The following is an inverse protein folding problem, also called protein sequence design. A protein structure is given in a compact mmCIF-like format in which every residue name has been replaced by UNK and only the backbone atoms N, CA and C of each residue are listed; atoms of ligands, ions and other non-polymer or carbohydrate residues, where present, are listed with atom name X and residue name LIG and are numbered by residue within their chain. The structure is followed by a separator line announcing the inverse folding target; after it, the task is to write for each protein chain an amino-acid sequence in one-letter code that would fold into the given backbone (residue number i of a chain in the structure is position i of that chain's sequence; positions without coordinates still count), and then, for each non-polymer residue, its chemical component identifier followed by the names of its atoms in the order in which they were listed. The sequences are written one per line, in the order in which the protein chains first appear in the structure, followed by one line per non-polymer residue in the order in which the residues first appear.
data_IF_705783036451
#
_entry.id   IF_705783036451
#
_cell.length_a   1.000
_cell.length_b   1.000
_cell.length_c   1.000
_cell.angle_alpha   90.00
_cell.angle_beta   90.00
_cell.angle_gamma   90.00
#
_symmetry.space_group_name_H-M   'P 1'
#
loop_
_entity.id
_entity.type
_entity.pdbx_description
1 polymer ?
#
# COMPACT_ATOMS: atom_id res chain seq x y z
N UNK A 1 17.13 -18.25 -1.95
CA UNK A 1 16.61 -16.96 -2.10
C UNK A 1 17.65 -15.96 -1.67
N UNK A 2 17.72 -14.88 -2.45
CA UNK A 2 18.81 -13.77 -2.46
C UNK A 2 18.24 -12.39 -1.61
N UNK A 3 17.14 -12.21 -0.94
CA UNK A 3 16.60 -10.88 -0.76
C UNK A 3 16.72 -10.72 0.69
N UNK A 4 17.19 -10.00 0.90
CA UNK A 4 17.53 -9.68 2.81
C UNK A 4 15.92 -9.32 3.47
N UNK A 5 16.13 -10.14 4.47
CA UNK A 5 14.63 -10.45 5.28
C UNK A 5 13.83 -8.92 6.00
N UNK A 6 14.96 -7.94 5.79
CA UNK A 6 14.21 -6.59 6.10
C UNK A 6 13.36 -6.01 5.02
N UNK A 7 14.14 -6.08 3.62
CA UNK A 7 13.34 -6.10 2.57
C UNK A 7 12.20 -6.57 2.00
N UNK A 8 12.48 -7.97 2.62
CA UNK A 8 10.90 -8.93 2.15
C UNK A 8 9.75 -7.99 3.21
N UNK A 9 10.18 -7.58 4.70
CA UNK A 9 8.99 -6.90 5.50
C UNK A 9 8.71 -6.09 4.64
N UNK A 10 9.55 -4.93 4.64
CA UNK A 10 9.09 -3.71 3.83
C UNK A 10 8.41 -3.99 2.34
N UNK A 11 8.76 -4.83 1.61
CA UNK A 11 7.95 -4.80 0.22
C UNK A 11 6.44 -5.78 0.57
N UNK A 12 6.60 -6.63 1.78
CA UNK A 12 5.10 -7.20 2.07
C UNK A 12 4.45 -6.19 3.01
N UNK A 13 4.74 -4.97 3.54
CA UNK A 13 3.84 -3.96 4.27
C UNK A 13 3.61 -3.01 3.05
N UNK A 14 4.55 -2.75 1.88
CA UNK A 14 3.47 -2.06 0.76
C UNK A 14 2.92 -2.76 0.01
N UNK A 15 2.95 -4.44 -0.06
CA UNK A 15 1.80 -4.53 -0.81
C UNK A 15 0.92 -4.94 -0.24
N UNK A 16 0.78 -5.09 1.40
CA UNK A 16 -0.93 -4.89 2.39
C UNK A 16 -1.29 -3.79 2.25
N UNK A 17 -0.67 -2.37 1.57
CA UNK A 17 -1.32 -1.09 1.90
C UNK A 17 -1.88 -1.13 0.16
N UNK A 18 -1.10 -1.76 -0.66
CA UNK A 18 -1.99 -1.67 -1.82
C UNK A 18 -2.64 -2.42 -2.69
N UNK A 19 -2.84 -3.43 -1.63
CA UNK A 19 -4.02 -5.00 -1.80
C UNK A 19 -4.74 -4.65 -0.80
N UNK A 20 -5.03 -3.43 -0.36
CA UNK A 20 -6.17 -3.19 1.30
C UNK A 20 -6.17 -4.29 2.37
N UNK A 21 -5.33 -5.01 2.54
CA UNK A 21 -5.40 -6.25 3.33
C UNK A 21 -4.76 -5.29 5.39
N UNK A 22 -5.65 -4.81 5.80
CA UNK A 22 -5.56 -4.59 7.14
C UNK A 22 -4.64 -5.27 8.03
N UNK A 23 -5.29 -6.47 8.24
CA UNK A 23 -4.46 -7.72 8.99
C UNK A 23 -3.11 -7.86 8.62
N UNK A 24 -3.25 -8.22 7.25
CA UNK A 24 -1.82 -8.05 6.88
C UNK A 24 -0.73 -6.92 6.88
N UNK A 25 -1.42 -5.73 7.00
CA UNK A 25 -0.51 -4.61 7.53
C UNK A 25 -0.51 -4.46 8.96
N UNK A 26 -0.94 -4.53 9.61
CA UNK A 26 -1.00 -4.76 11.04
C UNK A 26 0.33 -5.64 11.51
N UNK A 27 0.32 -7.06 10.65
CA UNK A 27 1.43 -8.19 10.81
C UNK A 27 2.59 -8.02 10.25
N UNK A 28 2.92 -7.46 8.89
CA UNK A 28 3.93 -6.83 8.58
C UNK A 28 4.39 -5.31 9.30
N UNK A 29 4.17 -5.16 9.64
CA UNK A 29 4.48 -3.58 10.82
C UNK A 29 4.81 -3.67 11.79
N UNK A 30 4.69 -5.05 12.55
CA UNK A 30 4.75 -5.83 13.83
C UNK A 30 6.12 -6.33 12.88
N UNK A 31 6.06 -7.20 12.27
CA UNK A 31 7.45 -7.52 11.77
C UNK A 31 8.37 -6.67 11.26
N UNK A 32 8.49 -5.65 11.02
CA UNK A 32 9.77 -4.42 10.30
C UNK A 32 9.76 -4.01 11.80
N UNK A 33 9.19 -3.74 13.09
CA UNK A 33 9.76 -3.44 13.96
C UNK A 33 10.30 -4.33 14.92
N UNK A 34 10.03 -5.30 14.99
CA UNK A 34 10.95 -6.78 15.30
C UNK A 34 12.12 -7.02 14.91
N UNK A 35 12.44 -6.91 13.64
CA UNK A 35 13.80 -6.89 12.74
C UNK A 35 14.53 -5.55 12.84
N UNK A 36 14.18 -4.47 13.68
CA UNK A 36 14.78 -2.97 14.29
C UNK A 36 15.06 -2.18 12.64
N UNK A 37 14.17 -2.21 11.91
CA UNK A 37 13.99 -1.30 10.80
C UNK A 37 13.60 0.27 11.51
N UNK A 38 14.10 1.12 10.74
CA UNK A 38 14.27 2.27 11.75
C UNK A 38 12.66 2.77 11.41
N UNK A 39 12.02 3.52 12.35
CA UNK A 39 10.93 4.23 11.70
C UNK A 39 10.52 5.03 10.64
N UNK A 40 11.34 5.56 10.35
CA UNK A 40 11.45 6.56 9.01
C UNK A 40 11.37 5.54 7.78
N UNK A 41 12.02 4.41 7.79
CA UNK A 41 12.47 3.29 6.58
C UNK A 41 10.63 3.24 6.16
N UNK A 42 10.36 2.41 8.02
CA UNK A 42 8.89 2.19 7.80
C UNK A 42 8.16 3.36 6.94
N UNK A 43 8.31 4.54 7.49
CA UNK A 43 7.53 5.52 6.98
C UNK A 43 7.24 5.77 5.72
N UNK A 44 8.89 5.89 4.95
CA UNK A 44 8.80 6.30 3.54
C UNK A 44 8.39 5.25 2.62
N UNK A 45 8.19 3.60 3.06
CA UNK A 45 7.36 2.49 2.63
C UNK A 45 5.86 2.71 2.21
N UNK A 46 5.38 2.69 3.39
CA UNK A 46 3.97 3.42 4.06
C UNK A 46 3.49 4.42 2.68
N UNK A 47 4.50 5.46 2.61
CA UNK A 47 4.16 6.86 1.70
C UNK A 47 4.32 6.29 0.38
N UNK A 48 5.53 5.55 0.02
CA UNK A 48 5.47 5.23 -1.26
C UNK A 48 4.20 4.00 -1.97
N UNK A 49 3.89 3.53 -0.89
CA UNK A 49 2.68 2.26 -1.35
C UNK A 49 1.34 2.96 -1.17
N UNK A 50 1.31 4.40 -0.56
CA UNK A 50 -0.10 5.11 -0.76
C UNK A 50 0.07 5.90 -1.96
N UNK A 51 1.08 5.96 -2.13
CA UNK A 51 1.54 7.27 -3.43
C UNK A 51 0.87 6.23 -4.81
N UNK A 52 1.50 4.86 -4.80
CA UNK A 52 1.27 4.19 -5.75
C UNK A 52 -0.35 3.45 -5.54
N UNK A 53 -1.27 3.21 -4.61
CA UNK A 53 -2.40 3.31 -4.56
C UNK A 53 -3.36 3.98 -4.91
N UNK A 54 -2.57 5.45 -5.18
CA UNK A 54 -3.67 6.79 -5.32
C UNK A 54 -4.18 6.11 -6.98
N UNK A 55 -3.14 5.73 -7.46
CA UNK A 55 -3.53 5.48 -9.35
C UNK A 55 -4.53 4.80 -9.24
N UNK A 56 -4.96 3.56 -8.75
CA UNK A 56 -6.23 2.99 -9.39
C UNK A 56 -7.49 3.66 -8.50
N UNK A 57 -7.74 4.16 -7.43
CA UNK A 57 -8.51 5.23 -6.86
C UNK A 57 -8.92 6.46 -7.61
N UNK A 58 -7.88 6.93 -8.35
CA UNK A 58 -8.09 7.53 -8.91
C UNK A 58 -8.76 6.97 -10.49
N UNK A 59 -8.41 5.94 -11.01
CA UNK A 59 -9.39 5.41 -11.97
C UNK A 59 -10.57 4.69 -11.98
N UNK A 60 -10.65 4.25 -10.93
CA UNK A 60 -11.78 4.14 -10.31
C UNK A 60 -12.64 5.49 -10.18
N UNK A 61 -12.64 6.41 -9.74
CA UNK A 61 -13.15 7.57 -9.09
C UNK A 61 -13.18 8.13 -10.86
N UNK A 62 -12.52 8.13 -11.60
CA UNK A 62 -12.69 8.74 -13.07
C UNK A 62 -13.74 8.02 -13.87
N UNK A 63 -14.00 6.86 -13.61
CA UNK A 63 -15.16 5.88 -14.17
C UNK A 63 -16.18 5.94 -13.70
N UNK A 64 -16.10 6.31 -12.12
CA UNK A 64 -17.86 6.48 -11.26
C UNK A 64 -18.34 7.92 -12.19
N UNK A 65 -17.60 8.84 -12.00
CA UNK A 65 -17.89 10.57 -12.35
C UNK A 65 -18.34 10.21 -14.22
N UNK A 66 -17.90 9.53 -14.61
CA UNK A 66 -18.36 9.02 -16.40
C UNK A 66 -19.20 8.76 -16.00
N UNK A 67 -19.95 7.61 -15.14
CA UNK A 67 -21.35 6.77 -15.33
C UNK A 67 -22.29 7.93 -14.98
N UNK A 68 -21.97 8.51 -13.67
CA UNK A 68 -23.13 9.72 -13.65
C UNK A 68 -23.15 11.06 -14.80
N UNK A 69 -22.33 10.82 -15.35
CA UNK A 69 -22.34 12.04 -16.78
C UNK A 69 -23.41 11.49 -17.82
N UNK A 70 -23.22 10.03 -17.37
CA UNK A 70 -23.96 9.24 -18.77
C UNK A 70 -25.88 9.41 -18.73
N UNK A 71 -25.97 9.04 -17.52
CA UNK A 71 -27.77 9.02 -16.82
C UNK A 71 -28.27 10.51 -16.77
N UNK A 72 -27.86 11.54 -17.98
CA UNK A 72 -28.63 12.39 -18.11
C UNK A 72 -28.79 12.82 -19.52
N UNK A 73 -30.15 11.75 -20.01
CA UNK A 73 -30.94 11.84 -21.20
C UNK A 73 -32.03 11.01 -20.44
#
# INVERSE_FOLDING_TARGET
MGLHIKTIELVALGAAIGGNCIPCLEWHYKKCVELGIPKEEIKEAIEMANKVKQVPIKKINEVADKLLSETGE
#
